data_IF_478478937516
#
_entry.id   IF_478478937516
#
_cell.length_a   1.000
_cell.length_b   1.000
_cell.length_c   1.000
_cell.angle_alpha   90.00
_cell.angle_beta   90.00
_cell.angle_gamma   90.00
#
_symmetry.space_group_name_H-M   'P 1'
#
loop_
_entity.id
_entity.type
_entity.pdbx_description
1 polymer ?
#
# COMPACT_ATOMS: atom_id res chain seq x y z
N UNK A 1 -1.02 -1.74 12.44
CA UNK A 1 -0.63 -1.41 10.87
C UNK A 1 0.55 -1.85 10.37
N UNK A 2 2.04 -1.65 11.33
CA UNK A 2 3.12 -1.72 10.92
C UNK A 2 2.96 -3.32 10.82
N UNK A 3 2.68 -4.20 11.32
CA UNK A 3 2.20 -5.89 10.84
C UNK A 3 1.69 -6.45 9.55
N UNK A 4 1.04 -5.41 9.55
CA UNK A 4 0.18 -5.46 7.70
C UNK A 4 1.08 -5.00 6.75
N UNK A 5 1.99 -4.29 6.53
CA UNK A 5 2.95 -3.90 5.66
C UNK A 5 4.10 -4.37 5.92
N UNK A 6 4.41 -5.38 7.12
CA UNK A 6 5.42 -6.21 7.04
C UNK A 6 5.58 -7.38 6.47
N UNK A 7 4.07 -8.03 6.81
CA UNK A 7 3.39 -8.89 5.84
C UNK A 7 3.20 -8.73 4.22
N UNK A 8 3.11 -7.88 4.16
CA UNK A 8 2.56 -7.01 2.51
C UNK A 8 3.98 -7.48 1.99
N UNK A 9 5.21 -6.62 2.10
CA UNK A 9 6.35 -6.47 1.97
C UNK A 9 7.34 -7.79 1.63
N UNK A 10 6.76 -8.78 2.34
CA UNK A 10 7.73 -9.87 2.95
C UNK A 10 7.15 -11.08 1.57
N UNK A 11 5.41 -10.91 1.43
CA UNK A 11 4.63 -11.36 0.05
C UNK A 11 5.59 -11.05 -0.81
N UNK A 12 5.05 -9.81 -1.19
CA UNK A 12 5.85 -9.47 -2.68
C UNK A 12 7.52 -9.74 -2.83
N UNK A 13 8.40 -9.61 -2.07
CA UNK A 13 9.87 -9.87 -1.94
C UNK A 13 10.01 -11.60 -2.36
N UNK A 14 8.98 -12.35 -2.06
CA UNK A 14 9.14 -13.62 -2.23
C UNK A 14 9.12 -13.86 -3.32
N UNK A 15 7.79 -13.23 -4.15
CA UNK A 15 7.09 -13.20 -5.24
C UNK A 15 7.96 -12.73 -6.77
N UNK A 16 8.64 -11.60 -6.00
CA UNK A 16 9.79 -10.80 -7.12
C UNK A 16 11.02 -11.33 -7.49
N UNK A 17 11.64 -11.59 -6.47
CA UNK A 17 13.32 -12.07 -6.25
C UNK A 17 13.91 -11.44 -6.68
N UNK A 18 13.41 -10.19 -6.80
CA UNK A 18 14.39 -8.76 -7.51
C UNK A 18 16.13 -8.62 -7.20
N UNK A 19 16.91 -8.95 -7.49
CA UNK A 19 18.57 -8.77 -6.79
C UNK A 19 18.86 -6.75 -7.03
N UNK A 20 19.17 -6.76 -5.68
CA UNK A 20 19.79 -5.52 -5.17
C UNK A 20 21.06 -5.21 -6.79
N UNK A 21 20.86 -3.48 -6.70
CA UNK A 21 22.16 -3.06 -7.18
C UNK A 21 23.66 -3.50 -6.90
N UNK A 22 23.86 -3.71 -5.57
CA UNK A 22 25.56 -4.62 -5.06
C UNK A 22 25.76 -5.56 -6.11
N UNK A 23 25.23 -6.72 -5.52
CA UNK A 23 25.05 -8.18 -6.20
C UNK A 23 25.16 -8.31 -8.00
N UNK A 24 24.16 -6.82 -8.13
CA UNK A 24 23.87 -6.83 -9.14
C UNK A 24 24.89 -6.49 -10.69
N UNK A 25 25.92 -5.74 -10.20
CA UNK A 25 27.04 -5.27 -10.55
C UNK A 25 28.52 -6.19 -10.41
N UNK A 26 28.32 -7.26 -9.29
CA UNK A 26 29.09 -8.21 -9.07
C UNK A 26 28.84 -9.04 -9.67
N UNK A 27 27.95 -9.80 -10.05
CA UNK A 27 27.07 -10.47 -11.53
C UNK A 27 27.17 -10.01 -12.85
N UNK A 28 27.26 -8.88 -12.77
CA UNK A 28 27.50 -8.48 -14.65
C UNK A 28 25.84 -7.93 -14.59
N UNK A 29 24.83 -8.29 -14.08
CA UNK A 29 23.38 -8.38 -14.45
C UNK A 29 22.72 -6.46 -14.44
N UNK A 30 23.12 -5.67 -15.72
CA UNK A 30 22.42 -4.22 -15.52
C UNK A 30 20.77 -4.61 -15.48
N UNK A 31 20.49 -3.71 -14.64
CA UNK A 31 19.12 -3.65 -14.08
C UNK A 31 18.61 -4.95 -12.42
N UNK A 32 19.55 -5.67 -12.74
CA UNK A 32 19.13 -6.88 -11.36
C UNK A 32 18.04 -8.00 -12.30
N UNK A 33 18.73 -8.91 -11.67
CA UNK A 33 17.82 -10.27 -12.17
C UNK A 33 16.80 -10.58 -11.27
N UNK A 34 15.55 -11.14 -11.99
CA UNK A 34 14.43 -11.19 -11.41
C UNK A 34 14.49 -12.60 -11.01
N UNK A 35 14.35 -13.03 -10.40
CA UNK A 35 13.67 -14.59 -9.65
C UNK A 35 12.68 -14.56 -9.15
N UNK A 36 11.65 -14.90 -9.98
CA UNK A 36 9.91 -15.38 -9.56
C UNK A 36 10.22 -16.63 -8.87
N UNK A 37 9.33 -16.48 -7.59
CA UNK A 37 9.41 -17.29 -6.70
C UNK A 37 10.66 -18.04 -5.80
N UNK A 38 11.51 -17.55 -5.45
CA UNK A 38 13.18 -17.97 -5.27
C UNK A 38 12.76 -19.47 -3.96
N UNK A 39 14.00 -20.01 -4.48
CA UNK A 39 13.95 -21.29 -3.10
C UNK A 39 14.11 -20.15 -1.58
N UNK A 40 13.46 -20.86 -0.87
CA UNK A 40 13.44 -19.78 0.59
C UNK A 40 14.31 -20.30 1.07
N UNK A 41 15.31 -21.36 0.93
CA UNK A 41 16.91 -21.64 1.34
C UNK A 41 18.05 -20.96 0.84
N UNK A 42 17.74 -20.42 -0.84
CA UNK A 42 18.57 -19.14 -1.51
C UNK A 42 18.47 -17.96 -0.94
N UNK A 43 16.54 -17.83 -0.78
CA UNK A 43 16.42 -16.20 -0.15
C UNK A 43 17.09 -16.17 0.86
N UNK A 44 17.10 -17.09 2.47
CA UNK A 44 17.64 -16.32 3.74
C UNK A 44 19.01 -16.81 3.53
N UNK A 45 20.01 -17.33 2.49
CA UNK A 45 21.62 -17.49 2.49
C UNK A 45 21.69 -16.18 1.79
N UNK A 46 21.23 -15.87 0.59
CA UNK A 46 21.73 -14.85 -0.52
C UNK A 46 20.45 -13.59 0.00
N UNK A 47 20.03 -13.30 0.66
CA UNK A 47 18.89 -11.67 0.86
C UNK A 47 19.04 -10.70 -0.05
N UNK A 48 20.15 -10.16 -0.04
CA UNK A 48 20.53 -8.99 -1.14
C UNK A 48 20.49 -9.88 -2.53
N UNK A 49 20.09 -10.74 -2.99
CA UNK A 49 20.23 -11.53 -4.46
C UNK A 49 18.51 -11.46 -4.45
N UNK A 50 17.59 -10.94 -3.81
CA UNK A 50 16.03 -11.46 -3.90
C UNK A 50 15.54 -10.42 -3.20
N UNK A 51 15.73 -9.96 -2.37
CA UNK A 51 15.32 -8.41 -1.35
C UNK A 51 14.91 -7.27 -1.94
N UNK A 52 15.53 -6.58 -3.19
CA UNK A 52 15.15 -5.78 -3.60
C UNK A 52 13.75 -4.74 -3.45
N UNK A 53 12.62 -5.30 -4.05
CA UNK A 53 11.70 -4.71 -4.18
C UNK A 53 10.42 -5.70 -3.37
N UNK A 54 9.51 -4.76 -2.56
CA UNK A 54 9.99 -3.32 -2.57
C UNK A 54 10.92 -2.97 -1.72
N UNK A 55 10.94 -1.63 -1.45
CA UNK A 55 12.10 -1.17 -0.25
C UNK A 55 11.21 -1.18 1.50
N UNK A 56 11.83 -1.60 2.37
CA UNK A 56 11.18 -2.02 3.32
C UNK A 56 11.24 -0.35 4.18
N UNK A 57 12.32 0.82 3.99
CA UNK A 57 12.54 1.54 4.65
C UNK A 57 11.56 2.63 4.49
N UNK A 58 11.59 2.87 3.21
CA UNK A 58 10.59 3.84 2.45
C UNK A 58 9.11 3.68 2.66
N UNK A 59 8.50 2.26 2.33
CA UNK A 59 7.36 1.57 2.57
C UNK A 59 6.96 2.04 3.79
N UNK A 60 7.89 2.01 4.80
CA UNK A 60 7.41 2.18 6.69
C UNK A 60 7.01 3.62 6.43
N UNK A 61 8.09 4.26 6.38
CA UNK A 61 8.38 5.51 6.20
C UNK A 61 6.92 6.54 5.55
N UNK A 62 6.62 5.87 4.56
CA UNK A 62 5.04 6.51 3.54
C UNK A 62 3.92 6.31 4.33
N UNK A 63 4.01 4.89 4.92
CA UNK A 63 2.99 4.40 6.30
C UNK A 63 2.89 5.64 7.38
N UNK A 64 4.00 5.97 7.85
CA UNK A 64 3.85 7.16 9.01
C UNK A 64 3.49 7.99 8.59
N UNK A 65 3.98 8.73 7.31
CA UNK A 65 3.62 10.25 6.94
C UNK A 65 1.52 9.91 6.29
N UNK A 66 1.52 9.15 6.25
CA UNK A 66 0.26 8.82 5.85
C UNK A 66 -0.50 8.78 6.79
N UNK A 67 -0.73 8.06 8.13
CA UNK A 67 -1.31 7.91 8.90
C UNK A 67 -1.26 9.33 9.73
N UNK A 68 -0.13 10.08 10.00
CA UNK A 68 0.52 11.29 10.69
C UNK A 68 -0.67 12.23 9.87
N UNK A 69 -0.27 12.67 8.39
CA UNK A 69 -1.04 13.25 7.61
C UNK A 69 -2.97 13.17 7.55
N UNK A 70 -3.28 11.90 8.33
CA UNK A 70 -4.30 11.77 8.07
C UNK A 70 -4.77 12.27 9.32
N UNK A 71 -4.36 11.89 10.60
CA UNK A 71 -4.48 12.22 12.09
C UNK A 71 -4.57 14.01 12.64
N UNK A 72 -4.10 14.63 11.49
CA UNK A 72 -3.44 15.84 11.54
C UNK A 72 -3.58 17.15 10.30
N UNK A 73 -4.85 16.80 9.84
CA UNK A 73 -5.70 17.12 8.31
C UNK A 73 -4.91 18.98 8.87
N UNK A 74 -4.97 19.40 9.62
CA UNK A 74 -4.97 20.97 9.73
C UNK A 74 -3.30 21.18 9.70
N UNK A 75 -2.15 20.41 10.22
CA UNK A 75 -0.75 20.50 9.94
C UNK A 75 -0.03 20.50 8.56
N UNK A 76 -0.89 21.16 7.88
CA UNK A 76 0.07 20.39 6.30
C UNK A 76 0.81 20.91 5.82
N UNK A 77 2.09 20.79 6.55
CA UNK A 77 3.49 21.19 6.34
C UNK A 77 4.32 19.55 6.54
N UNK A 78 3.37 18.67 7.09
CA UNK A 78 3.58 17.32 7.64
C UNK A 78 3.94 16.65 6.05
N UNK A 79 3.24 17.09 5.35
CA UNK A 79 2.95 16.04 4.00
C UNK A 79 4.25 16.55 3.20
N UNK A 80 4.61 17.82 3.22
CA UNK A 80 5.67 18.55 1.98
C UNK A 80 7.12 18.03 2.53
N UNK A 81 7.08 18.05 4.59
CA UNK A 81 8.67 18.13 4.75
C UNK A 81 8.37 15.91 4.65
N UNK A 82 7.30 15.18 5.20
CA UNK A 82 7.33 14.46 5.41
C UNK A 82 7.89 13.34 3.75
N UNK A 83 7.32 14.03 2.68
CA UNK A 83 8.06 13.51 1.13
C UNK A 83 9.53 14.02 0.75
N UNK A 84 9.48 15.12 1.17
CA UNK A 84 11.08 15.43 1.55
C UNK A 84 12.17 14.27 1.97
N UNK A 85 11.83 14.33 2.87
CA UNK A 85 13.08 13.42 4.37
C UNK A 85 12.72 12.07 3.69
N UNK A 86 11.36 11.57 2.96
CA UNK A 86 11.87 10.71 1.87
C UNK A 86 12.12 10.12 0.98
N UNK A 87 12.31 11.44 -0.11
CA UNK A 87 13.41 11.58 -1.39
C UNK A 87 15.19 11.45 -0.96
N UNK A 88 14.82 11.73 0.33
CA UNK A 88 16.65 11.53 1.36
C UNK A 88 17.17 10.33 1.06
N UNK A 89 16.26 9.81 2.02
CA UNK A 89 16.19 8.43 2.22
C UNK A 89 16.23 7.36 1.27
N UNK A 90 15.21 7.58 -0.07
CA UNK A 90 15.48 6.62 -0.89
C UNK A 90 16.98 7.15 -1.48
N UNK A 91 17.20 8.57 -1.79
CA UNK A 91 18.49 8.78 -2.51
C UNK A 91 19.76 8.06 -1.59
N UNK A 92 19.58 7.87 -0.15
CA UNK A 92 20.30 7.28 0.57
C UNK A 92 20.77 5.44 -0.04
N UNK A 93 19.20 4.77 0.08
CA UNK A 93 19.13 3.59 -0.64
C UNK A 93 20.00 3.07 -1.68
N UNK A 94 19.63 4.17 -2.70
CA UNK A 94 20.16 4.17 -4.12
C UNK A 94 21.32 4.71 -4.18
N UNK A 95 22.55 5.07 -3.10
CA UNK A 95 23.61 5.90 -2.60
C UNK A 95 24.30 4.32 -2.38
N UNK A 96 23.79 3.37 -1.42
CA UNK A 96 24.02 2.78 -0.51
C UNK A 96 23.55 0.89 -1.44
N UNK A 97 23.81 1.27 -2.91
CA UNK A 97 23.30 0.25 -3.76
C UNK A 97 22.18 -1.22 -3.55
N UNK A 98 21.34 -0.62 -2.23
CA UNK A 98 20.61 -1.58 -2.07
C UNK A 98 18.96 -1.57 -2.51
N UNK A 99 18.59 -0.62 -3.51
CA UNK A 99 17.66 -0.72 -4.03
C UNK A 99 17.77 0.32 -5.22
N UNK A 100 16.74 -0.55 -6.41
CA UNK A 100 16.80 0.05 -7.71
C UNK A 100 15.66 1.72 -7.51
N UNK A 101 15.82 2.73 -8.19
CA UNK A 101 14.79 3.71 -8.17
C UNK A 101 13.40 3.27 -8.60
N UNK A 102 13.41 2.20 -9.58
CA UNK A 102 11.73 1.42 -10.36
C UNK A 102 11.18 0.95 -8.67
N UNK A 103 12.11 0.65 -7.49
CA UNK A 103 11.63 -0.19 -6.35
C UNK A 103 10.71 0.15 -5.54
N UNK A 104 10.83 1.81 -6.15
CA UNK A 104 9.88 2.81 -5.51
C UNK A 104 8.41 3.06 -5.45
N UNK A 105 8.04 3.51 -6.72
CA UNK A 105 6.17 3.74 -7.44
C UNK A 105 5.95 2.79 -6.60
N UNK A 106 5.59 1.20 -7.23
CA UNK A 106 4.91 0.54 -6.11
C UNK A 106 4.92 0.22 -4.70
N UNK A 107 5.85 -0.04 -4.31
CA UNK A 107 5.51 -0.13 -3.26
C UNK A 107 5.10 1.54 -2.31
N UNK A 108 5.44 2.67 -2.62
CA UNK A 108 4.96 3.75 -2.24
C UNK A 108 2.90 3.40 -2.44
N UNK A 109 2.72 3.24 -3.82
CA UNK A 109 1.81 2.94 -3.81
C UNK A 109 0.60 2.25 -2.58
N UNK A 110 1.45 1.32 -2.79
CA UNK A 110 0.43 0.04 -2.35
C UNK A 110 0.52 0.83 -0.42
N UNK A 111 1.53 1.31 -0.22
CA UNK A 111 1.34 1.71 0.98
C UNK A 111 0.39 2.94 1.35
N UNK A 112 0.84 3.85 0.48
CA UNK A 112 -0.55 4.86 0.40
C UNK A 112 -1.65 4.37 0.72
N UNK A 113 -2.26 3.36 -0.35
CA UNK A 113 -3.66 3.04 -0.28
C UNK A 113 -4.20 2.16 1.18
N UNK A 114 -3.41 1.23 1.95
CA UNK A 114 -3.02 0.56 3.00
C UNK A 114 -3.13 1.57 4.27
N UNK A 115 -2.07 2.62 4.34
CA UNK A 115 -2.00 4.03 5.01
C UNK A 115 -3.89 4.65 5.05
N UNK A 116 -3.98 5.46 4.16
CA UNK A 116 -5.21 5.88 4.17
C UNK A 116 -6.44 4.86 4.68
N UNK A 117 -6.34 3.37 4.00
CA UNK A 117 -7.69 2.68 4.88
C UNK A 117 -7.69 2.56 6.13
N UNK A 118 -6.28 2.28 6.94
CA UNK A 118 -6.36 2.18 8.28
C UNK A 118 -6.85 3.19 8.56
N UNK A 119 -6.43 4.68 8.52
CA UNK A 119 -6.47 5.76 8.97
C UNK A 119 -8.03 5.99 9.12
N UNK A 120 -8.46 5.60 8.17
CA UNK A 120 -10.11 5.83 7.88
C UNK A 120 -11.16 4.67 8.64
N UNK A 121 -10.52 4.01 8.97
CA UNK A 121 -10.91 3.07 9.24
C UNK A 121 -11.40 3.26 11.25
N UNK A 122 -10.42 4.20 11.79
CA UNK A 122 -10.10 4.80 13.03
C UNK A 122 -11.27 6.02 13.10
N UNK A 123 -10.95 7.14 12.03
CA UNK A 123 -11.34 8.26 11.98
C UNK A 123 -13.20 7.85 12.03
N UNK A 124 -14.05 8.14 13.18
CA UNK A 124 -15.75 8.75 12.72
C UNK A 124 -15.30 10.12 12.73
N UNK A 125 -15.66 9.92 10.76
CA UNK A 125 -16.09 11.24 10.76
C UNK A 125 -17.35 11.34 11.16
N UNK A 126 -17.52 12.57 11.96
CA UNK A 126 -18.31 13.08 11.96
C UNK A 126 -18.87 13.88 11.23
N UNK A 127 -19.95 13.66 10.39
CA UNK A 127 -20.93 14.50 9.52
C UNK A 127 -20.86 15.88 9.68
N UNK A 128 -20.24 16.70 9.06
CA UNK A 128 -20.64 18.39 9.32
C UNK A 128 -22.36 18.38 8.93
N UNK A 129 -22.70 17.93 8.13
CA UNK A 129 -24.26 17.89 8.00
C UNK A 129 -25.45 17.35 8.93
N UNK A 130 -24.88 16.06 9.76
CA UNK A 130 -25.38 15.97 11.38
C UNK A 130 -25.14 17.07 12.22
N UNK A 131 -23.80 17.74 12.17
CA UNK A 131 -23.98 18.84 13.39
C UNK A 131 -24.47 20.19 12.68
N UNK A 132 -24.64 20.35 11.20
CA UNK A 132 -25.37 21.15 11.03
C UNK A 132 -26.99 21.41 10.92
N UNK A 133 -27.32 19.77 10.98
CA UNK A 133 -28.83 19.89 11.37
C UNK A 133 -29.68 19.68 9.70
N UNK A 134 -28.29 20.02 8.28
CA UNK A 134 -29.29 19.59 7.21
C UNK A 134 -29.50 17.91 7.52
N UNK A 135 -30.96 17.86 6.96
CA UNK A 135 -31.22 16.08 6.71
C UNK A 135 -30.73 15.68 4.98
N UNK A 136 -29.85 15.02 5.54
CA UNK A 136 -29.27 14.22 4.08
C UNK A 136 -30.27 13.47 3.64
N UNK A 137 -30.75 14.24 1.96
CA UNK A 137 -31.29 13.11 1.17
C UNK A 137 -30.92 12.06 1.24
N UNK A 138 -32.37 11.32 1.87
CA UNK A 138 -32.42 9.83 1.81
C UNK A 138 -32.28 9.45 0.15
N UNK A 139 -31.17 8.97 -0.09
CA UNK A 139 -30.59 8.33 -1.46
C UNK A 139 -31.21 7.03 -1.90
N UNK A 140 -31.94 6.97 -2.42
CA UNK A 140 -32.60 5.58 -3.19
C UNK A 140 -31.40 4.05 -2.71
N UNK A 141 -31.69 3.74 -1.61
CA UNK A 141 -31.13 2.10 -1.54
C UNK A 141 -31.83 1.42 -2.60
N UNK A 142 -30.84 1.12 -3.29
CA UNK A 142 -31.19 -0.29 -4.43
C UNK A 142 -30.54 -1.76 -3.71
N UNK A 143 -31.55 -1.91 -3.48
CA UNK A 143 -30.96 -3.68 -3.16
C UNK A 143 -31.25 -4.70 -4.41
N UNK A 144 -30.24 -5.89 -4.76
CA UNK A 144 -30.48 -6.80 -5.47
C UNK A 144 -31.21 -8.63 -4.45
N UNK A 145 -32.34 -8.50 -5.27
CA UNK A 145 -32.96 -10.00 -4.26
C UNK A 145 -33.04 -10.54 -5.31
N UNK A 146 -32.53 -12.06 -4.94
CA UNK A 146 -32.61 -13.23 -5.88
C UNK A 146 -33.56 -14.33 -4.89
N UNK A 147 -34.81 -14.70 -5.50
CA UNK A 147 -35.56 -15.31 -4.90
C UNK A 147 -35.95 -16.98 -5.71
N UNK A 148 -36.95 -17.95 -5.73
CA UNK A 148 -37.01 -19.16 -5.70
C UNK A 148 -38.53 -19.09 -6.44
N UNK A 149 -39.25 -19.14 -7.37
CA UNK A 149 -40.49 -19.22 -7.27
C UNK A 149 -41.06 -20.47 -8.72
N UNK A 150 -42.24 -21.22 -8.24
CA UNK A 150 -41.83 -22.54 -9.11
C UNK A 150 -41.01 -23.40 -9.81
N UNK A 151 -39.79 -22.95 -9.39
CA UNK A 151 -38.76 -23.73 -9.72
C UNK A 151 -37.94 -22.86 -11.21
N UNK A 152 -37.89 -21.64 -11.22
CA UNK A 152 -37.18 -20.62 -11.78
C UNK A 152 -36.82 -19.58 -10.82
N UNK A 153 -35.41 -19.59 -11.22
CA UNK A 153 -34.69 -18.58 -10.01
C UNK A 153 -34.94 -16.75 -10.69
N UNK A 154 -35.29 -16.01 -10.02
CA UNK A 154 -35.69 -14.85 -10.07
C UNK A 154 -34.61 -14.09 -9.34
N UNK A 155 -34.90 -12.53 -10.36
CA UNK A 155 -33.35 -11.80 -10.32
C UNK A 155 -34.48 -10.33 -9.99
N UNK A 156 -34.56 -9.61 -8.85
CA UNK A 156 -35.51 -8.70 -8.41
C UNK A 156 -34.71 -7.48 -7.96
N UNK A 157 -35.12 -6.09 -8.28
CA UNK A 157 -34.39 -4.86 -7.36
C UNK A 157 -35.06 -3.88 -6.90
N UNK A 158 -34.86 -4.00 -5.35
CA UNK A 158 -35.66 -3.12 -4.76
C UNK A 158 -35.61 -1.97 -4.45
N UNK A 159 -36.33 -1.06 -4.91
CA UNK A 159 -36.55 0.34 -4.54
C UNK A 159 -36.73 1.13 -3.20
N UNK A 160 -35.71 1.60 -2.35
CA UNK A 160 -36.29 1.77 -1.08
C UNK A 160 -36.06 2.98 -1.03
N UNK A 161 -37.26 4.07 -0.94
CA UNK A 161 -37.16 5.70 -1.03
C UNK A 161 -37.43 5.62 0.87
#
# INVERSE_FOLDING_TARGET
MARIISVIKQTIKRITGRQSPGPAIESGNPGGKWTLFPSIKEYQTRTCNYDAMPSGHVATFMATITVIASNYPEIKWIKPMGYTLMGIMAFEKMSSKVHWASDYPLGLFIVYVVGKAAANRRIKKIDTNDALGWKKSERMKTEFTTGHLEGYRTFGVVFTF
#
